data_IF_727881501196
#
_entry.id   IF_727881501196
#
_cell.length_a   1.000
_cell.length_b   1.000
_cell.length_c   1.000
_cell.angle_alpha   90.00
_cell.angle_beta   90.00
_cell.angle_gamma   90.00
#
_symmetry.space_group_name_H-M   'P 1'
#
loop_
_entity.id
_entity.type
_entity.pdbx_description
1 polymer ?
#
# COMPACT_ATOMS: atom_id res chain seq x y z
N UNK A 1 -18.64 16.02 -7.23
CA UNK A 1 -19.23 15.40 -8.15
C UNK A 1 -17.82 14.43 -9.17
N UNK A 2 -18.24 13.59 -9.44
CA UNK A 2 -17.13 12.50 -10.01
C UNK A 2 -17.26 12.98 -11.35
N UNK A 3 -16.53 13.30 -12.23
CA UNK A 3 -15.98 13.78 -13.60
C UNK A 3 -17.22 12.79 -14.44
N UNK A 4 -17.69 13.91 -15.66
CA UNK A 4 -18.77 12.87 -16.73
C UNK A 4 -18.00 11.39 -17.18
N UNK A 5 -17.02 11.17 -17.31
CA UNK A 5 -16.09 10.36 -17.67
C UNK A 5 -16.30 9.26 -16.39
N UNK A 6 -16.04 9.28 -16.03
CA UNK A 6 -15.54 8.10 -14.53
C UNK A 6 -17.40 8.03 -14.20
N UNK A 7 -17.79 8.75 -13.99
CA UNK A 7 -19.59 8.59 -13.82
C UNK A 7 -19.96 7.78 -15.23
N UNK A 8 -19.86 8.25 -16.62
CA UNK A 8 -20.64 7.41 -17.66
C UNK A 8 -20.00 5.87 -17.11
N UNK A 9 -18.56 5.43 -17.29
CA UNK A 9 -18.14 4.40 -17.31
C UNK A 9 -18.57 3.48 -16.02
N UNK A 10 -18.81 3.94 -14.49
CA UNK A 10 -19.98 3.29 -13.83
C UNK A 10 -20.93 2.60 -13.95
N UNK A 11 -22.05 3.56 -14.10
CA UNK A 11 -23.08 4.04 -14.62
C UNK A 11 -23.49 2.44 -15.93
N UNK A 12 -22.39 2.46 -17.02
CA UNK A 12 -22.28 1.28 -18.09
C UNK A 12 -21.76 -0.27 -17.06
N UNK A 13 -20.74 -0.09 -16.02
CA UNK A 13 -20.72 -1.20 -15.25
C UNK A 13 -21.37 -1.74 -14.31
N UNK A 14 -21.99 -1.02 -13.77
CA UNK A 14 -22.55 -1.21 -12.41
C UNK A 14 -24.30 -1.07 -12.67
N UNK A 15 -25.03 -0.44 -13.93
CA UNK A 15 -25.84 -0.47 -13.91
C UNK A 15 -26.93 0.36 -12.95
N UNK A 16 -28.04 -0.20 -12.56
CA UNK A 16 -29.02 0.01 -11.40
C UNK A 16 -27.90 0.07 -9.54
N UNK A 17 -26.94 -0.85 -9.90
CA UNK A 17 -25.89 -0.83 -8.11
C UNK A 17 -25.23 0.82 -8.27
N UNK A 18 -25.14 1.14 -9.30
CA UNK A 18 -24.38 2.29 -9.93
C UNK A 18 -24.88 3.78 -8.18
N UNK A 19 -26.52 4.18 -8.44
CA UNK A 19 -27.29 5.09 -7.52
C UNK A 19 -27.07 4.51 -6.17
N UNK A 20 -27.00 2.93 -5.47
CA UNK A 20 -27.47 2.09 -4.79
C UNK A 20 -25.93 2.60 -3.68
N UNK A 21 -24.56 2.13 -4.62
CA UNK A 21 -23.52 2.10 -3.98
C UNK A 21 -22.92 3.94 -3.70
N UNK A 22 -23.18 4.85 -4.63
CA UNK A 22 -22.94 6.01 -4.75
C UNK A 22 -23.87 7.36 -3.94
N UNK A 23 -24.74 6.63 -3.53
CA UNK A 23 -25.46 7.34 -2.74
C UNK A 23 -25.13 7.11 -1.52
N UNK A 24 -24.43 5.68 -1.12
CA UNK A 24 -24.29 5.10 0.42
C UNK A 24 -23.58 6.58 1.05
N UNK A 25 -23.92 6.54 2.30
CA UNK A 25 -22.59 8.29 3.39
C UNK A 25 -21.56 7.06 3.25
N UNK A 26 -20.45 7.77 2.36
CA UNK A 26 -19.03 7.23 2.48
C UNK A 26 -18.33 8.38 3.40
N UNK A 27 -18.22 7.84 5.04
CA UNK A 27 -17.14 8.19 5.72
C UNK A 27 -16.16 7.98 5.45
N UNK A 28 -15.00 8.98 5.35
CA UNK A 28 -13.26 8.90 5.15
C UNK A 28 -13.15 8.19 6.53
N UNK A 29 -12.94 6.84 6.34
CA UNK A 29 -11.95 5.53 7.31
C UNK A 29 -10.44 6.45 7.20
N UNK A 30 -9.95 6.43 8.57
CA UNK A 30 -8.46 6.67 8.89
C UNK A 30 -8.03 5.63 9.73
N UNK A 31 -6.94 5.06 10.10
CA UNK A 31 -5.95 4.02 10.10
C UNK A 31 -5.29 3.91 10.21
N UNK A 32 -4.53 3.04 11.50
CA UNK A 32 -3.05 2.88 11.78
C UNK A 32 -2.74 1.20 11.34
N UNK A 33 -1.75 0.92 11.13
CA UNK A 33 -1.38 -0.45 11.16
C UNK A 33 -0.15 -0.32 11.89
N UNK A 34 -0.18 -1.39 13.00
CA UNK A 34 1.20 -2.00 14.15
C UNK A 34 1.95 -2.43 13.03
N UNK A 35 3.34 -1.45 13.43
CA UNK A 35 4.77 -2.31 13.38
C UNK A 35 5.07 -3.82 14.54
N UNK A 36 5.19 -5.00 13.98
CA UNK A 36 5.08 -6.06 14.41
C UNK A 36 6.47 -6.26 14.66
N UNK A 37 7.37 -5.53 14.15
CA UNK A 37 8.86 -5.49 14.88
C UNK A 37 8.77 -5.01 16.12
N UNK A 38 8.08 -4.18 16.42
CA UNK A 38 7.92 -2.87 17.75
C UNK A 38 7.41 -3.94 18.82
N UNK A 39 5.84 -4.12 18.67
CA UNK A 39 5.31 -4.69 19.63
C UNK A 39 4.18 -5.08 18.98
N UNK A 40 3.12 -6.18 19.91
CA UNK A 40 2.21 -6.93 19.16
C UNK A 40 0.91 -5.63 19.37
N UNK A 41 -0.46 -6.15 18.58
CA UNK A 41 -0.97 -5.13 18.46
C UNK A 41 -2.11 -5.38 19.39
N UNK A 42 -2.46 -6.01 20.59
CA UNK A 42 -3.07 -6.27 21.99
C UNK A 42 -1.91 -5.27 22.96
N UNK A 43 -0.76 -4.97 22.64
CA UNK A 43 -0.11 -4.31 23.38
C UNK A 43 0.17 -2.65 23.06
N UNK A 44 -0.03 -2.61 21.65
CA UNK A 44 -0.49 -1.24 21.02
C UNK A 44 -1.44 -0.66 21.81
N UNK A 45 -2.53 -1.80 21.04
CA UNK A 45 -4.15 -1.19 21.72
C UNK A 45 -4.50 -0.86 23.26
N UNK A 46 -3.64 -1.70 24.41
CA UNK A 46 -3.73 -1.23 25.86
C UNK A 46 -2.86 -0.21 26.26
N UNK A 47 -1.85 0.63 25.23
CA UNK A 47 -1.18 1.12 25.41
C UNK A 47 -0.97 2.77 25.07
N UNK A 48 -2.00 2.74 23.88
CA UNK A 48 -2.26 4.26 23.57
C UNK A 48 -3.51 4.95 24.46
N UNK A 49 -3.40 5.91 24.21
CA UNK A 49 -4.33 7.08 25.27
C UNK A 49 -5.55 7.58 24.15
N UNK A 50 -5.53 7.37 22.72
CA UNK A 50 -6.76 7.58 21.48
C UNK A 50 -7.63 6.21 21.23
N UNK A 51 -8.58 6.91 20.72
CA UNK A 51 -9.61 5.41 20.51
C UNK A 51 -9.49 4.52 19.12
N UNK A 52 -9.44 3.43 19.22
CA UNK A 52 -9.22 2.35 18.18
C UNK A 52 -10.24 1.66 18.59
N UNK A 53 -10.68 0.87 17.07
CA UNK A 53 -11.24 -0.22 16.76
C UNK A 53 -10.97 -0.95 15.73
N UNK A 54 -10.70 -2.55 16.01
CA UNK A 54 -10.00 -3.37 15.48
C UNK A 54 -10.36 -3.70 13.58
N UNK A 55 -9.52 -3.68 12.84
CA UNK A 55 -9.66 -3.21 11.47
C UNK A 55 -10.71 -4.48 11.20
N UNK A 56 -11.53 -4.69 10.36
CA UNK A 56 -11.91 -5.78 9.58
C UNK A 56 -11.08 -6.42 8.40
N UNK A 57 -9.94 -6.06 7.85
CA UNK A 57 -9.24 -6.01 6.89
C UNK A 57 -7.91 -6.57 7.22
N UNK A 58 -7.54 -6.41 8.40
CA UNK A 58 -5.73 -7.09 9.12
C UNK A 58 -5.90 -6.88 10.58
N UNK A 59 -5.50 -8.27 11.17
CA UNK A 59 -4.96 -8.31 12.29
C UNK A 59 -4.53 -7.19 13.15
N UNK A 60 -3.65 -6.65 12.64
CA UNK A 60 -2.47 -5.31 12.91
C UNK A 60 -2.68 -4.19 12.85
N UNK A 61 -3.91 -3.99 11.99
CA UNK A 61 -4.63 -2.68 12.30
C UNK A 61 -5.79 -2.30 12.66
N UNK A 62 -5.60 -1.00 13.02
CA UNK A 62 -7.43 -0.16 13.46
C UNK A 62 -7.55 1.04 12.74
N UNK A 63 -8.89 1.01 12.96
CA UNK A 63 -9.57 1.79 12.82
C UNK A 63 -9.23 3.49 13.96
N UNK A 64 -9.24 4.63 13.40
CA UNK A 64 -8.98 5.75 14.14
C UNK A 64 -10.49 6.13 14.40
N UNK A 65 -11.11 6.36 15.67
CA UNK A 65 -12.77 6.43 16.33
C UNK A 65 -12.55 7.87 16.19
N UNK A 66 -11.63 8.99 17.04
CA UNK A 66 -11.62 10.21 16.82
C UNK A 66 -11.06 10.80 15.35
N UNK A 67 -11.78 11.50 14.83
CA UNK A 67 -11.78 12.24 13.44
C UNK A 67 -10.72 13.69 13.37
N UNK A 68 -10.55 13.98 14.82
CA UNK A 68 -9.47 14.89 15.37
C UNK A 68 -8.50 14.41 15.60
N UNK A 69 -8.13 13.51 15.73
CA UNK A 69 -6.60 12.84 16.08
C UNK A 69 -5.76 13.17 14.89
N UNK A 70 -4.76 13.82 15.09
CA UNK A 70 -3.28 13.44 14.01
C UNK A 70 -2.38 12.63 14.35
N UNK A 71 -3.15 11.27 13.85
CA UNK A 71 -2.00 9.93 14.34
C UNK A 71 -0.21 10.08 14.11
N UNK A 72 -0.07 11.27 12.77
CA UNK A 72 1.53 11.58 12.55
C UNK A 72 2.09 12.02 13.31
N UNK A 73 1.67 12.94 14.46
CA UNK A 73 2.32 13.68 15.13
C UNK A 73 2.31 13.24 16.62
N UNK A 74 1.83 11.80 16.97
CA UNK A 74 2.13 10.94 18.00
C UNK A 74 3.77 10.88 18.43
N UNK A 75 3.94 10.53 19.15
CA UNK A 75 5.58 10.19 19.86
C UNK A 75 5.63 8.70 19.50
N UNK A 76 4.98 7.76 19.31
CA UNK A 76 4.82 6.10 18.59
C UNK A 76 4.76 6.51 17.22
N UNK A 77 3.94 7.27 16.24
CA UNK A 77 4.40 7.57 14.75
C UNK A 77 6.03 8.06 15.38
N UNK A 78 6.53 8.36 15.32
CA UNK A 78 7.85 9.21 15.51
C UNK A 78 8.81 7.73 15.89
N UNK A 79 8.36 6.83 16.46
CA UNK A 79 9.05 5.50 16.72
C UNK A 79 8.78 4.43 16.24
N UNK A 80 8.58 4.74 15.26
CA UNK A 80 7.77 3.92 14.73
C UNK A 80 7.08 2.39 14.57
N UNK A 81 5.90 2.69 15.94
CA UNK A 81 5.36 1.82 16.54
C UNK A 81 4.44 2.03 15.68
N UNK A 82 3.86 2.24 14.88
CA UNK A 82 2.60 1.97 13.67
C UNK A 82 2.83 3.31 12.47
N UNK A 83 2.23 2.51 11.18
CA UNK A 83 2.38 3.26 9.97
C UNK A 83 0.63 3.83 9.93
N UNK A 84 0.53 4.96 9.46
CA UNK A 84 -0.98 5.21 8.81
C UNK A 84 -1.14 5.27 7.67
N UNK A 85 -1.82 4.79 8.05
CA UNK A 85 -2.77 3.95 6.31
C UNK A 85 -3.98 3.86 6.24
N UNK A 86 -4.42 4.04 5.49
CA UNK A 86 -6.25 3.75 5.01
C UNK A 86 -6.09 2.30 4.64
N UNK A 87 -7.72 1.85 6.19
CA UNK A 87 -7.89 0.50 6.43
C UNK A 87 -7.79 -0.75 5.65
N UNK A 88 -8.63 -0.27 3.96
CA UNK A 88 -7.98 -1.28 3.24
C UNK A 88 -7.06 -1.17 2.43
N UNK A 89 -6.24 -0.75 2.58
CA UNK A 89 -4.55 -0.65 1.99
C UNK A 89 -4.04 -1.40 2.48
N UNK A 90 -4.37 -1.97 3.98
CA UNK A 90 -3.38 -2.87 4.60
C UNK A 90 -3.47 -4.20 4.22
N UNK A 91 -4.51 -4.61 3.18
CA UNK A 91 -5.25 -5.83 2.72
C UNK A 91 -3.91 -6.67 1.83
N UNK A 92 -3.74 -6.25 0.59
CA UNK A 92 -2.33 -7.17 -0.13
C UNK A 92 -1.50 -7.43 0.72
N UNK A 93 -0.53 -6.52 1.22
CA UNK A 93 0.63 -7.65 2.26
C UNK A 93 0.13 -8.85 3.25
N UNK A 94 -0.75 -8.65 3.72
CA UNK A 94 -1.78 -10.06 4.15
C UNK A 94 -2.15 -10.63 3.50
N UNK A 95 -2.70 -10.61 2.27
CA UNK A 95 -2.90 -11.92 1.66
C UNK A 95 -1.61 -12.24 0.64
N UNK A 96 -0.54 -11.46 0.36
CA UNK A 96 0.64 -11.81 0.04
C UNK A 96 1.04 -13.21 0.83
N UNK A 97 0.73 -13.62 2.59
CA UNK A 97 0.81 -14.50 3.28
C UNK A 97 2.82 -14.75 3.72
N UNK A 98 3.31 -12.92 3.80
CA UNK A 98 4.96 -13.19 3.48
C UNK A 98 5.15 -13.96 5.05
N UNK A 99 6.72 -14.80 4.79
CA UNK A 99 7.22 -15.68 6.07
C UNK A 99 8.60 -15.18 6.44
N UNK A 100 9.15 -15.21 7.46
CA UNK A 100 10.77 -15.18 7.53
C UNK A 100 11.72 -16.15 6.61
N UNK A 101 12.63 -15.44 6.54
CA UNK A 101 13.34 -16.21 5.70
C UNK A 101 13.37 -15.64 3.83
N UNK A 102 11.93 -15.41 3.47
CA UNK A 102 11.54 -14.93 2.40
C UNK A 102 12.66 -14.36 1.44
N UNK A 103 12.50 -14.48 0.09
CA UNK A 103 13.11 -12.62 -0.69
C UNK A 103 11.72 -12.06 -1.40
N UNK A 104 11.57 -11.20 -1.12
CA UNK A 104 10.06 -10.25 -0.98
C UNK A 104 10.65 -9.45 -1.65
N UNK A 105 9.94 -8.74 -3.05
CA UNK A 105 9.70 -7.66 -3.44
C UNK A 105 8.35 -6.33 -3.30
N UNK A 106 8.72 -5.27 -2.98
CA UNK A 106 7.39 -4.54 -3.33
C UNK A 106 8.24 -3.48 -4.69
N UNK A 107 7.42 -3.84 -5.70
CA UNK A 107 7.77 -3.21 -7.06
C UNK A 107 7.77 -2.05 -6.98
N UNK A 108 6.22 -1.24 -6.50
CA UNK A 108 5.75 0.10 -6.47
C UNK A 108 5.75 0.65 -4.59
N UNK A 109 6.50 0.14 -3.98
CA UNK A 109 6.91 0.53 -2.75
C UNK A 109 6.23 1.46 -1.82
N UNK A 110 6.40 3.03 -2.91
CA UNK A 110 6.62 4.36 -2.06
C UNK A 110 4.86 4.91 -2.01
N UNK A 111 4.62 5.11 -0.60
CA UNK A 111 5.84 5.42 0.30
C UNK A 111 6.32 4.76 1.81
N UNK A 112 5.74 3.28 1.58
CA UNK A 112 6.22 1.96 2.16
C UNK A 112 5.24 1.91 3.18
N UNK A 113 3.57 1.80 3.27
CA UNK A 113 2.60 1.47 4.21
C UNK A 113 2.66 -0.28 3.86
N UNK A 114 2.39 -0.37 2.80
CA UNK A 114 2.38 -1.84 2.38
C UNK A 114 4.04 -2.53 2.68
N UNK A 115 5.69 -1.80 2.32
CA UNK A 115 6.65 -2.21 2.77
C UNK A 115 6.70 -2.66 4.07
N UNK A 116 6.40 -1.55 4.80
CA UNK A 116 6.52 -2.37 6.47
C UNK A 116 5.78 -3.49 7.14
N UNK A 117 4.44 -3.68 6.35
CA UNK A 117 3.72 -4.62 6.50
C UNK A 117 4.44 -6.07 6.28
N UNK A 118 5.25 -6.00 4.95
CA UNK A 118 5.76 -7.48 4.34
C UNK A 118 7.52 -7.24 4.85
N UNK A 119 8.04 -6.40 5.73
CA UNK A 119 9.06 -6.30 6.65
C UNK A 119 8.64 -6.86 7.98
N UNK A 120 7.69 -6.04 8.42
CA UNK A 120 6.99 -6.97 9.88
C UNK A 120 6.61 -8.49 9.64
N UNK A 121 6.57 -8.98 8.48
CA UNK A 121 6.43 -10.65 8.49
C UNK A 121 7.35 -11.15 7.95
N UNK A 122 8.29 -10.71 7.85
CA UNK A 122 9.97 -10.68 7.55
C UNK A 122 10.46 -11.40 8.76
N UNK A 123 9.98 -10.50 9.67
CA UNK A 123 10.91 -10.36 11.13
C UNK A 123 12.34 -10.02 11.37
N UNK A 124 13.13 -9.50 10.54
CA UNK A 124 14.28 -9.09 10.34
C UNK A 124 14.98 -10.30 9.63
N UNK A 125 14.45 -11.21 8.70
CA UNK A 125 14.53 -12.34 8.12
C UNK A 125 14.09 -12.67 6.97
N UNK A 126 15.32 -12.98 5.85
CA UNK A 126 15.24 -13.01 4.39
C UNK A 126 15.64 -11.55 3.66
N UNK A 127 15.16 -11.15 2.77
CA UNK A 127 15.35 -9.99 2.20
C UNK A 127 14.00 -9.41 1.14
N UNK A 128 13.98 -7.94 1.64
CA UNK A 128 13.08 -7.49 1.48
C UNK A 128 13.26 -6.13 0.49
N UNK A 129 13.40 -6.43 -1.25
CA UNK A 129 14.04 -5.41 -1.97
C UNK A 129 12.28 -4.10 -2.47
N UNK A 130 12.58 -3.20 -1.98
CA UNK A 130 11.38 -2.12 -2.11
C UNK A 130 12.19 -0.68 -2.87
N UNK A 131 11.20 -1.10 -4.60
CA UNK A 131 11.21 -0.01 -5.62
C UNK A 131 10.75 1.18 -5.33
N UNK A 132 11.38 2.20 -5.85
CA UNK A 132 10.33 3.86 -6.08
C UNK A 132 10.68 4.38 -6.94
N UNK A 133 10.33 4.18 -8.26
CA UNK A 133 10.41 5.44 -9.14
C UNK A 133 11.26 6.67 -9.44
N UNK A 134 9.79 7.20 -8.78
CA UNK A 134 9.87 8.77 -8.16
C UNK A 134 11.13 8.85 -6.95
N UNK A 135 12.18 9.37 -7.53
CA UNK A 135 13.11 9.63 -6.65
C UNK A 135 12.62 10.62 -5.24
N UNK A 136 12.30 11.39 -5.09
CA UNK A 136 11.94 11.48 -3.68
C UNK A 136 10.54 11.17 -3.39
N UNK A 137 9.91 10.33 -4.00
CA UNK A 137 8.82 9.27 -2.96
C UNK A 137 10.10 8.76 -2.69
N UNK A 138 10.97 7.78 -3.52
CA UNK A 138 12.16 6.92 -3.05
C UNK A 138 12.63 7.07 -1.47
N UNK A 139 13.26 8.07 -1.56
CA UNK A 139 13.77 9.15 -0.33
C UNK A 139 12.32 9.03 0.87
N UNK A 140 11.39 9.27 0.18
CA UNK A 140 9.89 9.12 1.61
C UNK A 140 10.14 7.51 1.63
N UNK A 141 10.46 6.35 1.27
CA UNK A 141 10.28 5.51 1.24
C UNK A 141 11.54 5.18 2.56
N UNK A 142 12.59 5.39 1.67
CA UNK A 142 13.62 4.97 2.65
C UNK A 142 13.55 5.53 4.30
N UNK A 143 13.13 6.61 4.45
CA UNK A 143 13.02 7.27 5.70
C UNK A 143 11.94 6.72 6.69
N UNK A 144 11.06 6.01 6.15
CA UNK A 144 10.02 5.65 6.87
C UNK A 144 10.25 4.37 7.26
N UNK A 145 11.13 3.09 5.92
CA UNK A 145 11.79 2.29 6.75
C UNK A 145 12.89 2.07 7.91
N UNK A 146 13.12 3.61 7.76
CA UNK A 146 14.45 3.48 8.92
C UNK A 146 14.06 3.91 10.14
N UNK A 147 12.60 5.31 10.16
CA UNK A 147 12.22 5.08 11.19
C UNK A 147 11.38 3.67 11.68
N UNK A 148 10.68 2.73 10.65
CA UNK A 148 9.90 1.73 11.19
C UNK A 148 10.94 0.64 11.94
N UNK A 149 12.40 1.00 11.91
CA UNK A 149 13.57 0.18 11.89
C UNK A 149 13.60 -1.45 11.58
N UNK A 150 13.69 -1.26 10.01
CA UNK A 150 13.56 -1.99 9.22
C UNK A 150 15.13 -2.73 9.03
N UNK A 151 15.70 -3.59 9.31
CA UNK A 151 17.31 -3.23 9.02
C UNK A 151 17.81 -4.52 7.89
N UNK A 152 16.24 -5.05 7.18
CA UNK A 152 17.21 -6.04 6.01
C UNK A 152 16.45 -5.28 4.64
N UNK A 153 16.14 -4.57 4.91
CA UNK A 153 15.72 -3.92 3.22
C UNK A 153 16.76 -3.31 1.91
N UNK A 154 16.69 -3.32 0.83
CA UNK A 154 17.15 -2.92 0.16
C UNK A 154 16.09 -1.97 -0.71
N UNK A 155 16.37 -0.37 -0.55
CA UNK A 155 15.78 0.71 -1.12
C UNK A 155 16.20 1.09 -2.32
N UNK A 156 14.90 0.81 -3.81
CA UNK A 156 15.70 0.85 -4.81
C UNK A 156 15.19 2.12 -5.37
N UNK A 157 15.55 3.05 -6.65
CA UNK A 157 15.44 4.23 -7.40
C UNK A 157 15.33 3.72 -8.75
N UNK A 158 14.43 2.60 -9.35
CA UNK A 158 14.55 2.32 -10.88
C UNK A 158 13.44 2.45 -11.01
N UNK A 159 13.68 1.74 -12.55
CA UNK A 159 12.59 1.10 -13.55
C UNK A 159 12.32 -0.20 -12.62
N UNK A 160 11.15 -0.37 -13.35
CA UNK A 160 10.33 -1.93 -12.57
C UNK A 160 11.04 -2.87 -14.00
N UNK A 161 11.65 -2.32 -15.41
CA UNK A 161 12.32 -3.34 -15.75
C UNK A 161 13.79 -3.74 -15.94
N UNK A 162 14.36 -2.42 -15.09
CA UNK A 162 15.45 -2.84 -14.34
C UNK A 162 15.83 -3.17 -13.43
N UNK A 163 15.35 -3.61 -12.20
CA UNK A 163 14.37 -4.29 -11.32
C UNK A 163 14.22 -5.29 -11.96
N UNK A 164 13.59 -6.30 -12.94
CA UNK A 164 13.40 -7.34 -13.46
C UNK A 164 14.73 -8.21 -13.75
N UNK A 165 15.64 -6.99 -14.60
CA UNK A 165 16.87 -7.68 -15.69
C UNK A 165 17.70 -7.91 -13.79
N UNK A 166 17.79 -6.97 -13.20
CA UNK A 166 18.20 -7.16 -11.83
C UNK A 166 18.49 -8.93 -11.08
N UNK A 167 17.55 -8.99 -11.00
CA UNK A 167 16.63 -9.93 -10.11
C UNK A 167 15.50 -11.24 -10.99
N UNK A 168 16.47 -11.52 -11.73
CA UNK A 168 15.51 -12.70 -12.97
C UNK A 168 15.19 -13.93 -12.15
N UNK A 169 13.52 -14.51 -11.79
CA UNK A 169 13.47 -15.16 -11.18
C UNK A 169 13.79 -15.35 -9.64
N UNK A 170 13.90 -14.44 -8.75
CA UNK A 170 14.79 -14.38 -8.00
C UNK A 170 14.17 -14.42 -6.32
N UNK A 171 12.45 -13.65 -6.91
CA UNK A 171 11.93 -13.27 -5.58
C UNK A 171 10.63 -14.52 -5.19
N UNK A 172 10.64 -14.64 -3.71
CA UNK A 172 9.47 -15.56 -3.56
C UNK A 172 8.37 -15.14 -4.08
N UNK A 173 8.27 -13.91 -3.41
CA UNK A 173 6.98 -13.39 -3.23
C UNK A 173 6.89 -11.73 -3.77
N UNK A 174 6.13 -11.34 -4.97
CA UNK A 174 5.46 -10.10 -4.90
C UNK A 174 4.87 -9.24 -4.46
N UNK A 175 4.90 -7.91 -4.66
CA UNK A 175 3.40 -7.14 -4.39
C UNK A 175 3.59 -6.00 -5.52
N UNK A 176 2.73 -5.75 -6.14
CA UNK A 176 2.63 -4.89 -7.06
C UNK A 176 1.47 -3.92 -6.62
N UNK A 177 1.46 -2.69 -6.00
CA UNK A 177 0.35 -1.29 -6.26
C UNK A 177 1.07 -0.45 -7.22
N UNK A 178 0.86 -1.03 -8.14
CA UNK A 178 0.97 -0.17 -9.42
C UNK A 178 0.41 1.09 -9.69
N UNK A 179 0.78 1.74 -10.64
CA UNK A 179 0.17 3.45 -10.36
C UNK A 179 -1.12 3.47 -11.00
N UNK A 180 -2.27 3.89 -10.60
CA UNK A 180 -3.24 4.17 -10.88
C UNK A 180 -4.48 5.72 -11.06
N UNK A 181 -4.96 5.61 -12.07
CA UNK A 181 -5.69 6.91 -12.53
C UNK A 181 -6.60 7.39 -11.20
N UNK A 182 -6.36 7.01 -10.31
CA UNK A 182 -6.62 7.61 -8.70
C UNK A 182 -7.82 8.08 -8.19
N UNK A 183 -8.86 6.93 -8.94
CA UNK A 183 -10.55 7.76 -8.80
C UNK A 183 -10.66 6.99 -6.98
N UNK A 184 -10.22 5.93 -6.38
CA UNK A 184 -9.56 5.71 -4.87
C UNK A 184 -9.60 7.35 -4.23
N UNK A 185 -8.83 8.44 -4.61
CA UNK A 185 -8.44 9.69 -4.12
C UNK A 185 -9.77 10.96 -4.30
N UNK A 186 -10.35 10.41 -4.99
CA UNK A 186 -11.39 11.90 -5.73
C UNK A 186 -11.70 12.26 -4.53
N UNK A 187 -12.16 11.80 -3.26
CA UNK A 187 -12.79 12.26 -2.07
C UNK A 187 -11.87 12.99 -0.87
N UNK A 188 -10.44 13.02 -1.32
CA UNK A 188 -9.49 13.41 -0.57
C UNK A 188 -8.56 14.31 -1.51
N UNK A 189 -8.42 14.16 -2.50
CA UNK A 189 -7.69 14.69 -3.51
C UNK A 189 -8.97 15.36 -4.80
N UNK A 190 -8.61 16.67 -4.80
CA UNK A 190 -9.96 17.65 -5.50
C UNK A 190 -9.28 17.13 -7.22
N UNK A 191 -8.19 17.43 -7.23
CA UNK A 191 -6.92 17.30 -8.30
C UNK A 191 -7.13 15.90 -9.23
N UNK A 192 -6.95 15.06 -7.94
CA UNK A 192 -7.28 13.77 -8.88
C UNK A 192 -8.74 13.80 -9.74
N UNK A 193 -9.55 14.46 -9.03
CA UNK A 193 -10.81 14.23 -10.27
C UNK A 193 -10.79 15.00 -11.10
N UNK A 194 -10.07 16.41 -11.22
CA UNK A 194 -9.93 17.27 -12.41
C UNK A 194 -9.22 16.61 -13.14
N UNK A 195 -8.00 15.99 -13.10
CA UNK A 195 -6.91 15.37 -13.95
C UNK A 195 -7.55 13.52 -14.71
N UNK A 196 -8.74 13.15 -13.97
CA UNK A 196 -8.94 11.84 -14.58
C UNK A 196 -9.91 12.16 -15.85
N UNK A 197 -9.38 11.59 -16.48
CA UNK A 197 -9.84 10.92 -17.99
C UNK A 197 -9.53 9.63 -18.26
N UNK A 198 -10.16 9.29 -19.79
CA UNK A 198 -10.10 8.15 -20.46
C UNK A 198 -8.88 7.98 -20.97
N UNK A 199 -7.86 9.25 -21.13
CA UNK A 199 -6.74 8.87 -21.74
C UNK A 199 -6.11 8.36 -20.43
N UNK A 200 -5.77 9.03 -19.43
CA UNK A 200 -5.33 8.31 -18.18
C UNK A 200 -5.45 7.40 -17.35
N UNK A 201 -6.40 6.53 -18.03
CA UNK A 201 -7.30 5.51 -17.18
C UNK A 201 -6.68 4.67 -18.04
N UNK A 202 -6.55 4.45 -19.45
CA UNK A 202 -5.72 3.89 -20.65
C UNK A 202 -4.58 3.71 -20.40
N UNK A 203 -3.38 5.04 -20.21
CA UNK A 203 -2.15 5.01 -19.74
C UNK A 203 -1.73 4.29 -18.80
N UNK A 204 -2.71 4.46 -17.50
CA UNK A 204 -2.27 3.33 -16.20
C UNK A 204 -2.71 2.04 -16.17
N UNK A 205 -3.45 1.95 -17.34
CA UNK A 205 -4.01 0.36 -17.53
C UNK A 205 -2.54 -0.60 -18.73
N UNK A 206 -2.08 0.27 -19.18
CA UNK A 206 -0.66 0.02 -20.43
C UNK A 206 0.36 -0.07 -19.53
N UNK A 207 1.33 0.93 -18.29
CA UNK A 207 1.95 0.84 -17.89
C UNK A 207 1.72 -0.25 -16.64
N UNK A 208 0.33 -0.63 -16.40
CA UNK A 208 -0.02 -1.53 -15.20
C UNK A 208 0.48 -2.96 -15.71
N UNK A 209 0.50 -3.58 -17.24
CA UNK A 209 0.55 -4.49 -17.95
C UNK A 209 2.43 -4.88 -17.94
N UNK A 210 2.67 -3.98 -18.42
CA UNK A 210 4.07 -3.25 -18.23
C UNK A 210 4.92 -3.86 -17.03
N UNK A 211 4.46 -3.26 -15.64
CA UNK A 211 4.58 -3.55 -14.81
C UNK A 211 4.69 -4.90 -14.02
N UNK A 212 3.54 -5.48 -14.39
CA UNK A 212 3.07 -6.86 -14.74
C UNK A 212 4.06 -7.97 -14.97
N UNK A 213 4.51 -7.77 -16.06
CA UNK A 213 5.02 -8.46 -17.05
C UNK A 213 6.56 -8.50 -16.48
N UNK A 214 7.19 -7.21 -15.72
CA UNK A 214 8.39 -7.06 -15.70
C UNK A 214 8.39 -7.95 -14.07
N UNK A 215 7.40 -7.59 -12.93
CA UNK A 215 7.08 -8.23 -12.00
C UNK A 215 6.99 -9.95 -12.18
N UNK A 216 6.62 -10.73 -13.10
CA UNK A 216 6.55 -11.92 -13.73
C UNK A 216 7.94 -12.54 -14.00
N UNK A 217 8.44 -11.77 -14.56
CA UNK A 217 10.19 -11.85 -14.95
C UNK A 217 10.89 -12.12 -13.47
N UNK A 218 10.30 -11.11 -13.02
CA UNK A 218 11.62 -11.42 -11.17
C UNK A 218 11.17 -12.58 -10.63
N UNK A 219 9.53 -13.09 -10.92
CA UNK A 219 9.34 -13.77 -10.07
C UNK A 219 9.68 -15.04 -9.97
N UNK A 220 10.31 -16.26 -9.12
CA UNK A 220 10.55 -17.37 -9.48
C UNK A 220 9.55 -18.29 -9.39
N UNK A 221 9.90 -19.38 -10.73
CA UNK A 221 8.97 -20.69 -10.55
C UNK A 221 8.02 -21.25 -9.14
N UNK A 222 6.63 -20.98 -9.11
CA UNK A 222 6.19 -21.33 -7.96
C UNK A 222 6.24 -20.35 -6.77
N UNK A 223 6.43 -19.03 -7.27
CA UNK A 223 6.26 -17.73 -6.48
C UNK A 223 5.02 -17.43 -6.63
N UNK A 224 4.85 -16.14 -5.36
CA UNK A 224 3.26 -15.90 -5.54
C UNK A 224 3.10 -14.27 -5.53
N UNK A 225 2.54 -13.62 -6.64
CA UNK A 225 2.33 -12.71 -7.23
C UNK A 225 0.90 -11.90 -6.49
N UNK A 226 0.93 -10.74 -5.80
CA UNK A 226 -0.03 -10.00 -5.78
C UNK A 226 -0.09 -8.73 -6.49
N UNK A 227 -0.92 -8.51 -7.20
CA UNK A 227 -1.50 -7.27 -8.25
C UNK A 227 -2.60 -6.48 -7.57
#
# INVERSE_FOLDING_TARGET
>A
MPGEYFEARERALLGTRYDVLYAAPCAVRRGVTVNGLRCAPQEFAAAVDFGLEPSPFCDAAFLLTDPQLRPGRHAYHHAGVFYVQEPSASVPAGLLGVRPGERVLDLCAAPGGKTSQLAAALRGEGLLVANGYVAARAGVLKSNLERMGVTNALVLNESTARVAAAFPAFFDKILVDAPCSGEGMFRKEPEALRQHSAALVAQCAALGASILDDAAAALRPGGLLCY
#
